data_IF_821078808677
#
_entry.id   IF_821078808677
#
_cell.length_a   1.000
_cell.length_b   1.000
_cell.length_c   1.000
_cell.angle_alpha   90.00
_cell.angle_beta   90.00
_cell.angle_gamma   90.00
#
_symmetry.space_group_name_H-M   'P 1'
#
loop_
_entity.id
_entity.type
_entity.pdbx_description
1 polymer ?
#
# COMPACT_ATOMS: atom_id res chain seq x y z
N UNK A 1 40.80 -10.58 -11.52
CA UNK A 1 39.34 -10.97 -10.26
C UNK A 1 38.15 -10.44 -10.83
N UNK A 2 37.79 -10.68 -11.53
CA UNK A 2 36.43 -9.57 -12.01
C UNK A 2 35.25 -9.88 -11.68
N UNK A 3 34.68 -11.72 -12.13
CA UNK A 3 33.27 -12.02 -12.34
C UNK A 3 32.66 -11.80 -11.13
N UNK A 4 32.69 -12.51 -9.95
CA UNK A 4 32.02 -12.24 -9.00
C UNK A 4 32.05 -10.90 -7.91
N UNK A 5 32.82 -10.04 -8.53
CA UNK A 5 32.53 -8.53 -8.18
C UNK A 5 31.79 -8.06 -8.74
N UNK A 6 31.45 -8.08 -10.15
CA UNK A 6 30.51 -7.52 -10.91
C UNK A 6 28.96 -7.88 -11.28
N UNK A 7 29.25 -9.67 -10.91
CA UNK A 7 27.96 -10.78 -10.63
C UNK A 7 27.15 -9.76 -9.06
N UNK A 8 27.95 -9.90 -8.09
CA UNK A 8 27.37 -9.16 -7.06
C UNK A 8 26.98 -7.35 -7.31
N UNK A 9 27.63 -6.67 -7.94
CA UNK A 9 27.11 -5.31 -8.42
C UNK A 9 25.61 -5.24 -9.25
N UNK A 10 25.85 -6.51 -10.66
CA UNK A 10 24.50 -6.84 -11.18
C UNK A 10 23.37 -7.31 -10.45
N UNK A 11 23.57 -7.70 -9.34
CA UNK A 11 22.01 -8.02 -8.15
C UNK A 11 21.76 -7.37 -7.48
N UNK A 12 22.59 -6.30 -7.03
CA UNK A 12 22.60 -5.11 -5.99
C UNK A 12 21.68 -4.15 -6.92
N UNK A 13 22.13 -3.85 -8.36
CA UNK A 13 21.25 -3.00 -9.51
C UNK A 13 19.67 -4.14 -9.68
N UNK A 14 19.95 -5.33 -9.55
CA UNK A 14 18.76 -5.66 -10.38
C UNK A 14 17.35 -5.69 -8.83
N UNK A 15 18.01 -5.96 -7.66
CA UNK A 15 17.56 -5.78 -6.33
C UNK A 15 16.66 -4.64 -6.34
N UNK A 16 17.15 -3.33 -6.29
CA UNK A 16 17.06 -2.11 -6.26
C UNK A 16 15.91 -1.93 -7.10
N UNK A 17 15.81 -2.26 -8.66
CA UNK A 17 14.75 -2.01 -9.24
C UNK A 17 13.61 -3.00 -9.37
N UNK A 18 13.37 -4.54 -8.54
CA UNK A 18 12.76 -4.83 -7.78
C UNK A 18 11.75 -4.18 -7.07
N UNK A 19 12.72 -3.53 -5.64
CA UNK A 19 12.40 -2.90 -5.09
C UNK A 19 11.69 -2.00 -5.24
N UNK A 20 11.82 -1.08 -5.90
CA UNK A 20 11.20 0.16 -6.68
C UNK A 20 9.60 -0.13 -7.64
N UNK A 21 9.78 -1.23 -8.35
CA UNK A 21 8.63 -1.83 -8.76
C UNK A 21 7.22 -2.28 -7.84
N UNK A 22 8.28 -3.10 -6.51
CA UNK A 22 7.53 -3.19 -5.29
C UNK A 22 7.07 -2.54 -4.89
N UNK A 23 7.61 -1.29 -4.85
CA UNK A 23 7.15 -0.06 -3.87
C UNK A 23 6.10 0.69 -4.46
N UNK A 24 6.13 0.83 -6.17
CA UNK A 24 5.05 1.32 -6.71
C UNK A 24 3.63 1.37 -6.91
N UNK A 25 4.08 -0.62 -7.09
CA UNK A 25 2.95 -1.59 -6.92
C UNK A 25 2.06 -1.26 -6.17
N UNK A 26 2.58 -1.35 -4.37
CA UNK A 26 2.18 -0.92 -3.01
C UNK A 26 1.45 0.06 -3.02
N UNK A 27 2.02 1.42 -3.74
CA UNK A 27 1.61 3.06 -3.46
C UNK A 27 0.47 2.85 -4.47
N UNK A 28 -0.05 1.97 -5.26
CA UNK A 28 -0.99 2.01 -6.23
C UNK A 28 -1.99 1.43 -5.52
N UNK A 29 -1.47 0.51 -4.75
CA UNK A 29 -2.98 -0.05 -3.99
C UNK A 29 -3.00 0.62 -2.47
N UNK A 30 -2.41 1.48 -2.02
CA UNK A 30 -2.64 2.34 -0.88
C UNK A 30 -3.59 3.75 -1.10
N UNK A 31 -3.66 4.27 -2.59
CA UNK A 31 -4.56 5.17 -3.04
C UNK A 31 -5.36 4.48 -3.35
N UNK A 32 -5.85 3.55 -4.58
CA UNK A 32 -7.22 3.15 -3.92
C UNK A 32 -7.48 2.48 -2.81
N UNK A 33 -7.07 2.56 -1.85
CA UNK A 33 -7.95 1.83 -0.20
C UNK A 33 -8.06 3.18 0.15
N UNK A 34 -6.88 3.95 -0.35
CA UNK A 34 -6.87 5.69 0.70
C UNK A 34 -8.55 6.07 -0.21
N UNK A 35 -9.08 6.11 -1.60
CA UNK A 35 -9.73 6.44 -2.10
C UNK A 35 -11.33 5.97 -1.37
N UNK A 36 -11.05 4.40 -1.49
CA UNK A 36 -11.89 3.81 -0.86
C UNK A 36 -12.60 4.14 0.12
N UNK A 37 -11.85 4.27 1.33
CA UNK A 37 -12.10 4.41 2.49
C UNK A 37 -12.78 5.93 2.55
N UNK A 38 -11.94 6.98 2.14
CA UNK A 38 -12.49 8.61 1.86
C UNK A 38 -14.16 8.58 1.24
N UNK A 39 -14.63 7.49 0.66
CA UNK A 39 -15.42 7.15 0.08
C UNK A 39 -16.87 6.51 0.80
N UNK A 40 -16.31 5.68 1.95
CA UNK A 40 -16.87 5.33 3.16
C UNK A 40 -17.10 6.42 3.75
N UNK A 41 -16.37 6.85 4.16
CA UNK A 41 -16.35 7.88 5.77
C UNK A 41 -17.81 8.93 5.35
N UNK A 42 -17.39 9.77 3.69
CA UNK A 42 -18.31 10.36 3.23
C UNK A 42 -20.18 10.05 2.96
N UNK A 43 -19.98 8.38 2.89
CA UNK A 43 -21.14 7.63 2.88
C UNK A 43 -21.93 7.87 3.79
N UNK A 44 -21.11 7.86 5.18
CA UNK A 44 -21.56 7.40 6.57
C UNK A 44 -21.80 8.88 7.36
N UNK A 45 -20.60 10.05 7.04
CA UNK A 45 -21.44 11.51 7.44
C UNK A 45 -22.64 11.80 6.35
N UNK A 46 -22.98 11.06 5.21
CA UNK A 46 -24.15 11.22 5.00
C UNK A 46 -25.19 10.77 5.46
N UNK A 47 -24.99 9.25 5.54
CA UNK A 47 -26.25 8.63 6.41
C UNK A 47 -26.33 9.36 8.21
N UNK A 48 -25.07 9.77 8.52
CA UNK A 48 -25.43 10.54 10.14
C UNK A 48 -26.25 11.95 9.83
N UNK A 49 -26.23 12.50 8.68
CA UNK A 49 -26.86 13.86 8.62
C UNK A 49 -28.44 13.44 7.67
N UNK A 50 -28.33 12.27 7.35
CA UNK A 50 -30.07 11.80 6.71
C UNK A 50 -30.32 11.52 8.24
N UNK A 51 -30.07 10.75 9.07
CA UNK A 51 -30.56 10.46 10.37
C UNK A 51 -30.96 11.50 11.16
N UNK A 52 -29.72 12.01 11.15
CA UNK A 52 -30.05 13.32 12.19
C UNK A 52 -31.02 14.28 12.23
N UNK A 53 -31.61 14.71 10.53
CA UNK A 53 -32.41 15.49 10.10
C UNK A 53 -33.97 14.59 10.29
N UNK A 54 -34.98 15.53 11.22
CA UNK A 54 -36.47 14.91 11.11
C UNK A 54 -36.54 15.34 10.08
N UNK A 55 -37.86 14.03 9.44
CA UNK A 55 -39.05 14.68 8.77
C UNK A 55 -39.72 15.23 9.42
N UNK A 56 -40.51 16.51 8.90
CA UNK A 56 -41.82 16.65 9.07
C UNK A 56 -42.70 15.68 9.78
N UNK A 57 -43.29 16.29 10.63
CA UNK A 57 -45.22 15.32 11.29
C UNK A 57 -46.02 14.72 10.26
N UNK A 58 -45.21 14.14 8.75
CA UNK A 58 -45.91 13.71 7.89
C UNK A 58 -45.26 12.38 7.24
N UNK A 59 -46.19 11.66 7.52
CA UNK A 59 -45.88 9.98 7.20
C UNK A 59 -45.10 9.90 5.61
N UNK A 60 -45.22 10.86 4.90
CA UNK A 60 -44.60 11.14 3.65
C UNK A 60 -43.03 11.33 3.54
N UNK A 61 -43.07 11.78 4.25
CA UNK A 61 -41.56 12.37 4.89
C UNK A 61 -40.80 11.71 5.31
N UNK A 62 -41.05 10.33 6.37
CA UNK A 62 -40.55 9.28 7.14
C UNK A 62 -40.39 8.21 5.99
N UNK A 63 -41.53 8.21 4.94
CA UNK A 63 -41.04 7.17 4.23
C UNK A 63 -39.76 7.27 3.37
N UNK A 64 -40.02 8.45 3.00
CA UNK A 64 -38.46 9.14 1.73
C UNK A 64 -37.11 8.98 2.93
N UNK A 65 -37.55 9.34 3.88
CA UNK A 65 -36.24 9.35 5.04
C UNK A 65 -35.74 7.80 5.59
N UNK A 66 -36.52 7.02 5.60
CA UNK A 66 -36.37 5.69 5.57
C UNK A 66 -35.48 5.14 4.39
N UNK A 67 -36.34 5.35 3.23
CA UNK A 67 -35.84 4.92 2.31
C UNK A 67 -34.39 5.36 1.24
N UNK A 68 -33.86 6.70 1.79
CA UNK A 68 -33.01 7.08 1.71
C UNK A 68 -31.44 6.43 2.35
N UNK A 69 -31.82 6.06 3.96
CA UNK A 69 -30.93 6.04 4.76
C UNK A 69 -31.20 4.37 4.64
N UNK A 70 -31.91 3.37 4.44
CA UNK A 70 -31.83 2.19 3.26
C UNK A 70 -31.03 1.99 2.48
N UNK A 71 -30.84 2.92 1.29
CA UNK A 71 -30.53 2.93 0.06
C UNK A 71 -28.50 3.54 0.69
N UNK A 72 -28.75 4.34 1.21
CA UNK A 72 -27.24 4.61 1.76
C UNK A 72 -26.48 3.34 2.47
N UNK A 73 -27.38 2.99 3.72
CA UNK A 73 -26.87 2.11 4.33
C UNK A 73 -26.41 1.06 3.26
N UNK A 74 -26.90 0.47 2.41
CA UNK A 74 -26.18 -0.44 1.43
C UNK A 74 -25.14 -0.03 0.36
N UNK A 75 -24.80 1.37 -0.16
CA UNK A 75 -23.73 1.78 -0.91
C UNK A 75 -23.03 1.77 0.58
N UNK A 76 -22.91 1.95 1.47
CA UNK A 76 -21.83 1.69 2.68
C UNK A 76 -21.51 0.65 2.92
N UNK A 77 -21.81 -0.40 2.75
CA UNK A 77 -21.76 -1.95 3.58
C UNK A 77 -21.38 -2.32 2.17
N UNK A 78 -21.72 -2.32 0.84
CA UNK A 78 -21.01 -2.29 -0.34
C UNK A 78 -19.66 -2.09 -0.36
N UNK A 79 -19.30 -0.62 -0.22
CA UNK A 79 -18.09 -0.56 -0.52
C UNK A 79 -17.21 -0.77 0.97
N UNK A 80 -17.58 -1.18 2.07
CA UNK A 80 -16.68 -1.33 3.16
C UNK A 80 -16.46 -3.58 2.50
N UNK A 81 -17.40 -3.95 2.21
CA UNK A 81 -17.16 -5.58 1.61
C UNK A 81 -16.24 -5.09 0.97
N UNK A 82 -16.21 -4.24 -0.20
CA UNK A 82 -15.07 -4.15 -1.62
C UNK A 82 -13.95 -3.88 -1.11
N UNK A 83 -13.69 -2.81 -0.47
CA UNK A 83 -12.54 -2.65 0.84
C UNK A 83 -11.88 -3.43 1.87
N UNK A 84 -12.74 -4.68 2.16
CA UNK A 84 -12.20 -5.56 3.24
C UNK A 84 -11.65 -6.70 2.04
N UNK A 85 -12.27 -6.81 0.51
CA UNK A 85 -11.38 -7.65 -0.16
C UNK A 85 -10.29 -7.18 -0.76
N UNK A 86 -9.81 -6.05 -0.37
CA UNK A 86 -8.48 -4.78 -1.16
C UNK A 86 -7.51 -5.47 -0.13
N UNK A 87 -8.01 -5.60 1.41
CA UNK A 87 -6.47 -5.17 2.53
C UNK A 87 -5.77 -6.76 1.83
N UNK A 88 -6.15 -7.83 1.80
CA UNK A 88 -5.38 -9.07 1.82
C UNK A 88 -4.29 -8.85 0.62
N UNK A 89 -4.45 -7.68 -0.22
CA UNK A 89 -3.97 -7.52 -1.71
C UNK A 89 -2.80 -6.25 -1.01
N UNK A 90 -3.47 -5.43 -0.37
CA UNK A 90 -2.63 -4.46 -0.27
C UNK A 90 -1.38 -4.75 0.95
N UNK A 91 -1.66 -5.58 1.67
CA UNK A 91 -0.72 -6.15 2.81
C UNK A 91 0.18 -7.38 2.41
N UNK A 92 -0.33 -8.12 1.26
CA UNK A 92 0.86 -8.32 0.27
C UNK A 92 1.80 -7.67 -0.16
N UNK A 93 1.21 -6.61 -0.90
CA UNK A 93 1.84 -5.61 -1.96
C UNK A 93 2.75 -4.77 -0.80
N UNK A 94 2.74 -4.52 0.39
CA UNK A 94 3.43 -4.12 1.48
C UNK A 94 4.40 -5.11 2.26
N UNK A 95 4.13 -6.09 2.24
CA UNK A 95 5.19 -7.18 2.47
C UNK A 95 6.52 -7.51 1.20
N UNK A 96 5.73 -7.62 0.27
CA UNK A 96 6.60 -7.53 -1.16
C UNK A 96 7.58 -6.55 -1.27
N UNK A 97 7.41 -5.14 -0.91
CA UNK A 97 8.17 -4.21 -0.91
C UNK A 97 9.32 -3.92 0.19
N UNK A 98 8.61 -4.47 1.63
CA UNK A 98 9.76 -4.13 2.76
C UNK A 98 10.39 -5.20 2.37
N UNK A 99 10.63 -6.98 1.78
CA UNK A 99 11.47 -8.01 1.54
C UNK A 99 12.24 -7.32 0.63
N UNK A 100 11.36 -6.51 -1.05
CA UNK A 100 12.66 -6.32 -1.57
C UNK A 100 13.71 -5.09 -1.61
N UNK A 101 12.83 -4.17 -0.35
CA UNK A 101 13.69 -3.19 -0.37
C UNK A 101 15.04 -3.42 0.88
N UNK A 102 14.87 -4.39 1.51
CA UNK A 102 15.84 -5.06 2.68
C UNK A 102 16.79 -6.15 1.60
N UNK A 103 16.05 -6.70 0.78
CA UNK A 103 16.89 -7.69 0.12
C UNK A 103 17.76 -6.49 -1.01
N UNK A 104 17.81 -5.72 -1.07
CA UNK A 104 18.52 -4.62 -2.00
C UNK A 104 19.70 -3.96 -0.68
N UNK A 105 19.12 -3.62 -0.05
CA UNK A 105 19.63 -2.78 1.42
C UNK A 105 21.19 -4.00 1.42
N UNK A 106 20.84 -5.14 2.29
CA UNK A 106 21.23 -6.19 2.05
C UNK A 106 23.00 -6.59 1.04
N UNK A 107 22.33 -6.76 -0.38
CA UNK A 107 23.44 -6.38 -1.19
C UNK A 107 24.11 -5.34 -1.59
N UNK A 108 23.55 -4.17 -1.37
CA UNK A 108 24.47 -2.95 -1.09
C UNK A 108 25.13 -3.25 -0.43
N UNK A 109 25.49 -3.35 0.84
CA UNK A 109 25.94 -3.68 2.58
C UNK A 109 26.99 -4.55 2.28
N UNK A 110 26.73 -5.79 1.17
CA UNK A 110 27.81 -6.70 1.05
C UNK A 110 28.89 -6.01 -0.37
N UNK A 111 28.44 -5.53 -0.76
CA UNK A 111 29.06 -5.04 -1.74
C UNK A 111 29.49 -3.99 -1.55
N UNK A 112 29.34 -3.21 -0.67
CA UNK A 112 30.46 -2.25 0.23
C UNK A 112 31.60 -3.52 1.26
N UNK A 113 31.57 -4.11 2.04
CA UNK A 113 31.88 -4.72 2.86
C UNK A 113 33.15 -5.72 1.76
N UNK A 114 32.73 -5.86 0.48
CA UNK A 114 33.82 -6.58 -0.33
C UNK A 114 34.57 -5.22 -0.95
N UNK A 115 34.14 -4.25 -1.20
CA UNK A 115 35.06 -3.39 -1.81
C UNK A 115 36.07 -3.01 -0.93
N UNK A 116 35.85 -2.73 0.68
CA UNK A 116 36.28 -2.48 1.52
C UNK A 116 37.43 -3.55 1.64
N UNK A 117 37.05 -4.76 1.75
CA UNK A 117 38.01 -6.03 1.85
C UNK A 117 39.08 -5.83 1.07
N UNK A 118 38.94 -5.85 -0.42
CA UNK A 118 39.85 -5.70 -1.48
C UNK A 118 41.16 -4.76 -1.47
N UNK A 119 40.11 -3.13 -1.36
CA UNK A 119 41.30 -1.95 -0.61
C UNK A 119 42.38 -2.44 0.55
N UNK A 120 41.81 -3.25 1.77
CA UNK A 120 42.81 -3.99 2.58
C UNK A 120 43.64 -4.56 2.28
N UNK A 121 43.00 -5.68 1.43
CA UNK A 121 44.24 -6.64 0.37
C UNK A 121 45.21 -5.76 -0.17
N UNK A 122 44.69 -4.94 -0.95
CA UNK A 122 45.72 -4.06 -1.85
C UNK A 122 46.53 -3.37 -1.26
N UNK A 123 46.19 -2.53 -0.24
CA UNK A 123 47.48 -1.66 0.88
C UNK A 123 48.31 -2.82 1.45
N UNK A 124 47.46 -3.55 2.01
CA UNK A 124 48.54 -4.63 2.66
C UNK A 124 49.95 -5.37 1.24
N UNK A 125 49.52 -5.48 0.58
CA UNK A 125 50.56 -6.24 -0.89
C UNK A 125 51.27 -4.99 -1.21
N UNK A 126 51.08 -3.45 -0.78
CA UNK A 126 52.01 -2.37 -0.85
C UNK A 126 52.73 -2.19 0.19
#
# INVERSE_FOLDING_TARGET
MSGKSGQLEALARLARIKADADLRRYAAYRVHAEAMQRQIDALRTDLAEAIATPGADRLDQWRLTTAVVAYRTGQAQRAEIALARMKPGLAAAQRAATLAFGRAEALSRLQQLKEDQERRKAERRN
#
